data_IF_128809253633
#
_entry.id   IF_128809253633
#
_cell.length_a   1.000
_cell.length_b   1.000
_cell.length_c   1.000
_cell.angle_alpha   90.00
_cell.angle_beta   90.00
_cell.angle_gamma   90.00
#
_symmetry.space_group_name_H-M   'P 1'
#
loop_
_entity.id
_entity.type
_entity.pdbx_description
1 polymer ?
#
# COMPACT_ATOMS: atom_id res chain seq x y z
N UNK A 1 16.81 -4.57 1.87
CA UNK A 1 15.93 -4.12 2.56
C UNK A 1 15.34 -5.12 3.38
N UNK A 2 15.17 -5.06 4.87
CA UNK A 2 14.11 -5.91 5.66
C UNK A 2 12.99 -6.06 4.99
N UNK A 3 12.10 -6.96 5.16
CA UNK A 3 11.15 -7.21 4.88
C UNK A 3 10.09 -6.24 5.93
N UNK A 4 10.11 -6.60 7.32
CA UNK A 4 10.04 -5.24 8.28
C UNK A 4 9.76 -4.20 8.17
N UNK A 5 11.00 -3.48 7.60
CA UNK A 5 11.26 -2.30 7.44
C UNK A 5 10.67 -1.53 6.43
N UNK A 6 10.29 -2.34 5.38
CA UNK A 6 9.48 -2.52 4.22
C UNK A 6 7.78 -2.08 4.94
N UNK A 7 7.61 -3.34 5.33
CA UNK A 7 6.32 -3.15 6.26
C UNK A 7 5.66 -1.99 6.91
N UNK A 8 6.73 -1.37 7.53
CA UNK A 8 6.92 -0.19 8.61
C UNK A 8 6.69 1.08 7.21
N UNK A 9 7.49 1.04 6.54
CA UNK A 9 6.84 2.48 5.82
C UNK A 9 6.27 2.51 4.70
N UNK A 10 5.58 1.42 4.38
CA UNK A 10 4.26 1.00 3.95
C UNK A 10 2.92 1.73 4.27
N UNK A 11 3.31 1.05 6.12
CA UNK A 11 2.15 1.18 7.16
C UNK A 11 1.87 2.77 7.23
N UNK A 12 3.33 3.31 7.74
CA UNK A 12 3.19 4.84 8.02
C UNK A 12 2.84 5.17 6.77
N UNK A 13 2.65 5.29 5.42
CA UNK A 13 2.30 6.27 4.40
C UNK A 13 1.01 5.84 3.82
N UNK A 14 0.37 4.29 4.27
CA UNK A 14 -0.78 3.68 3.52
C UNK A 14 -2.16 4.53 4.48
N UNK A 15 -1.61 4.23 5.80
CA UNK A 15 -2.82 4.36 7.32
C UNK A 15 -3.22 6.04 6.77
N UNK A 16 -1.97 7.11 7.05
CA UNK A 16 -2.29 8.55 7.21
C UNK A 16 -3.40 8.99 5.97
N UNK A 17 -2.45 8.18 4.63
CA UNK A 17 -3.51 8.41 3.18
C UNK A 17 -4.65 7.89 3.08
N UNK A 18 -4.91 6.72 4.48
CA UNK A 18 -6.31 6.27 3.83
C UNK A 18 -7.37 7.06 5.05
N UNK A 19 -6.96 7.98 6.01
CA UNK A 19 -7.07 8.55 7.04
C UNK A 19 -8.01 9.62 6.41
N UNK A 20 -6.78 10.43 5.88
CA UNK A 20 -7.16 11.70 5.40
C UNK A 20 -7.70 11.80 3.99
N UNK A 21 -7.67 10.68 3.17
CA UNK A 21 -8.91 10.57 1.90
C UNK A 21 -10.12 10.58 2.65
N UNK A 22 -10.29 9.70 3.61
CA UNK A 22 -11.91 9.48 4.51
C UNK A 22 -12.41 10.97 4.94
N UNK A 23 -11.55 11.21 6.12
CA UNK A 23 -11.70 12.30 6.43
C UNK A 23 -12.30 13.91 5.06
N UNK A 24 -11.45 14.21 4.04
CA UNK A 24 -11.84 15.18 3.52
C UNK A 24 -12.61 14.66 2.18
N UNK A 25 -12.71 13.30 2.33
CA UNK A 25 -14.65 13.46 1.49
C UNK A 25 -15.84 13.33 2.34
N UNK A 26 -15.38 13.83 3.68
CA UNK A 26 -16.76 13.73 4.77
C UNK A 26 -17.04 12.33 4.74
N UNK A 27 -16.41 11.14 4.64
CA UNK A 27 -16.74 9.72 5.13
C UNK A 27 -16.63 9.38 6.34
N UNK A 28 -16.37 10.22 7.33
CA UNK A 28 -16.21 10.02 8.56
C UNK A 28 -16.98 10.69 9.45
N UNK A 29 -17.96 10.46 10.42
CA UNK A 29 -19.36 10.95 10.89
C UNK A 29 -18.15 11.18 12.69
N UNK A 30 -17.82 10.10 12.97
CA UNK A 30 -17.10 9.55 14.13
C UNK A 30 -15.87 9.24 14.67
N UNK A 31 -15.47 9.53 15.34
CA UNK A 31 -14.40 8.73 16.36
C UNK A 31 -14.14 7.78 16.22
N UNK A 32 -15.35 7.09 15.88
CA UNK A 32 -15.76 5.41 15.70
C UNK A 32 -14.99 4.69 14.54
N UNK A 33 -15.66 5.80 13.37
CA UNK A 33 -15.20 5.26 12.54
C UNK A 33 -14.05 5.77 11.81
N UNK A 34 -12.86 6.60 12.74
CA UNK A 34 -11.62 6.88 12.35
C UNK A 34 -10.63 5.54 13.00
N UNK A 35 -10.77 5.03 13.86
CA UNK A 35 -10.52 3.93 14.60
C UNK A 35 -10.65 2.59 13.90
N UNK A 36 -11.92 2.49 13.44
CA UNK A 36 -11.94 1.57 12.49
C UNK A 36 -11.15 1.62 11.33
N UNK A 37 -11.13 2.78 10.57
CA UNK A 37 -10.52 3.25 9.56
C UNK A 37 -9.24 2.65 9.54
N UNK A 38 -8.69 3.08 11.05
CA UNK A 38 -7.12 2.73 10.98
C UNK A 38 -6.37 1.45 11.29
N UNK A 39 -7.91 0.80 12.25
CA UNK A 39 -7.14 -0.60 11.98
C UNK A 39 -7.77 -1.57 10.97
N UNK A 40 -9.34 -1.10 10.23
CA UNK A 40 -8.75 -1.84 9.32
C UNK A 40 -7.35 -1.56 7.81
N UNK A 41 -7.44 -0.25 8.03
CA UNK A 41 -5.93 0.28 6.90
C UNK A 41 -4.76 -0.55 7.70
N UNK A 42 -4.35 -0.79 8.60
CA UNK A 42 -3.47 -1.29 9.25
C UNK A 42 -3.48 -2.53 8.70
N UNK A 43 -4.67 -3.42 9.11
CA UNK A 43 -4.94 -4.57 9.18
C UNK A 43 -4.96 -5.56 7.82
N UNK A 44 -5.36 -4.34 6.50
CA UNK A 44 -5.12 -4.71 5.33
C UNK A 44 -3.47 -4.28 4.53
N UNK A 45 -2.95 -3.54 5.13
CA UNK A 45 -1.47 -3.49 4.55
C UNK A 45 -0.89 -4.89 5.08
N UNK A 46 -1.19 -5.03 6.92
CA UNK A 46 -0.51 -6.36 7.06
C UNK A 46 -0.42 -7.27 6.72
N UNK A 47 -2.00 -7.42 6.22
CA UNK A 47 -1.78 -8.73 5.17
C UNK A 47 -1.72 -9.01 4.13
N UNK A 48 -1.69 -8.00 3.04
CA UNK A 48 -0.98 -7.57 2.15
C UNK A 48 0.27 -7.69 1.58
N UNK A 49 1.02 -7.02 2.14
CA UNK A 49 2.07 -6.68 2.25
C UNK A 49 3.47 -8.02 2.34
N UNK A 50 2.60 -9.02 3.28
CA UNK A 50 3.76 -10.37 3.15
C UNK A 50 3.32 -10.94 2.35
N UNK A 51 2.05 -11.22 1.64
CA UNK A 51 1.71 -11.65 -0.01
C UNK A 51 1.75 -11.20 -1.05
N UNK A 52 2.07 -9.77 -1.38
CA UNK A 52 2.94 -9.21 -2.39
C UNK A 52 4.56 -9.51 -2.45
N UNK A 53 5.12 -9.47 -1.51
CA UNK A 53 6.26 -9.85 -1.53
C UNK A 53 6.29 -11.26 -1.67
N UNK A 54 6.11 -12.23 -1.26
CA UNK A 54 6.58 -13.47 -1.38
C UNK A 54 5.60 -13.60 -3.10
N UNK A 55 4.69 -13.33 -3.10
CA UNK A 55 4.48 -13.10 -4.80
C UNK A 55 5.71 -13.01 -5.85
N UNK A 56 6.10 -11.35 -5.29
CA UNK A 56 7.33 -10.87 -6.05
C UNK A 56 8.12 -12.28 -6.03
N UNK A 57 9.04 -12.19 -5.17
CA UNK A 57 10.39 -13.66 -4.79
C UNK A 57 9.33 -14.70 -5.61
N UNK A 58 8.86 -14.89 -5.84
CA UNK A 58 7.94 -16.10 -6.78
C UNK A 58 8.17 -15.62 -8.42
N UNK A 59 7.43 -14.52 -8.45
CA UNK A 59 7.55 -13.95 -9.86
C UNK A 59 8.92 -13.65 -10.82
N UNK A 60 9.63 -13.60 -9.33
CA UNK A 60 10.89 -13.10 -10.20
C UNK A 60 11.68 -13.59 -11.55
N UNK A 61 11.69 -14.88 -11.40
CA UNK A 61 12.26 -15.80 -12.38
C UNK A 61 11.66 -15.65 -14.06
N UNK A 62 10.30 -15.29 -13.52
CA UNK A 62 9.64 -15.55 -14.76
C UNK A 62 8.66 -14.26 -15.69
N UNK A 63 8.74 -13.24 -15.08
CA UNK A 63 7.88 -11.82 -15.42
C UNK A 63 8.93 -10.60 -15.07
N UNK A 64 9.09 -10.15 -16.23
CA UNK A 64 9.84 -9.01 -16.02
C UNK A 64 8.84 -7.81 -15.10
N UNK A 65 10.36 -7.02 -14.80
CA UNK A 65 9.84 -5.91 -13.30
C UNK A 65 8.55 -5.34 -13.63
N UNK A 66 8.16 -4.81 -14.74
CA UNK A 66 7.08 -3.39 -14.90
C UNK A 66 5.89 -4.45 -14.75
N UNK A 67 6.16 -5.56 -15.65
CA UNK A 67 4.57 -6.42 -15.60
C UNK A 67 4.31 -7.38 -13.93
N UNK A 68 5.45 -7.80 -13.50
CA UNK A 68 5.34 -8.42 -12.16
C UNK A 68 4.52 -7.31 -10.80
N UNK A 69 5.06 -5.94 -11.17
CA UNK A 69 4.73 -4.99 -10.09
C UNK A 69 3.24 -4.97 -10.57
N UNK A 70 3.00 -4.33 -11.84
CA UNK A 70 1.45 -4.23 -11.82
C UNK A 70 0.46 -5.29 -11.72
N UNK A 71 1.00 -6.68 -11.85
CA UNK A 71 0.19 -7.44 -11.23
C UNK A 71 0.04 -7.41 -10.30
N UNK A 72 0.59 -7.62 -9.26
CA UNK A 72 0.89 -7.61 -7.50
C UNK A 72 -0.28 -6.33 -6.93
N UNK A 73 0.38 -5.44 -7.36
CA UNK A 73 -0.34 -3.83 -7.18
C UNK A 73 -1.83 -4.05 -7.67
N UNK A 74 -2.23 -4.88 -8.69
CA UNK A 74 -3.49 -4.74 -9.34
C UNK A 74 -4.15 -5.41 -8.18
N UNK A 75 -3.78 -6.81 -7.79
CA UNK A 75 -4.46 -7.77 -6.80
C UNK A 75 -4.13 -6.91 -5.74
N UNK A 76 -3.35 -6.53 -5.59
CA UNK A 76 -3.49 -5.65 -3.32
C UNK A 76 -4.60 -4.79 -3.65
N UNK A 77 -4.46 -3.86 -4.28
CA UNK A 77 -5.57 -2.62 -4.65
C UNK A 77 -7.15 -3.56 -4.94
N UNK A 78 -7.19 -4.19 -5.62
CA UNK A 78 -8.78 -5.04 -5.57
C UNK A 78 -9.14 -5.81 -4.40
N UNK A 79 -8.14 -6.47 -3.60
CA UNK A 79 -8.35 -6.80 -2.48
C UNK A 79 -8.48 -5.95 -1.03
N UNK A 80 -8.14 -4.85 -1.07
CA UNK A 80 -8.01 -4.00 0.06
C UNK A 80 -9.52 -3.11 -0.53
N UNK A 81 -9.33 -2.47 -1.84
CA UNK A 81 -10.57 -1.87 -2.02
C UNK A 81 -11.78 -2.87 -1.72
N UNK A 82 -11.76 -3.99 -1.60
CA UNK A 82 -13.37 -4.79 -1.30
C UNK A 82 -13.35 -4.92 0.45
N UNK A 83 -12.00 -4.91 0.90
CA UNK A 83 -12.03 -5.27 2.17
C UNK A 83 -12.45 -3.95 2.75
N UNK A 84 -11.63 -2.11 2.05
CA UNK A 84 -12.86 -1.19 2.43
C UNK A 84 -14.22 -0.76 2.56
N UNK A 85 -14.45 -1.42 0.98
CA UNK A 85 -15.79 -1.22 0.43
C UNK A 85 -17.08 -2.21 1.32
N UNK A 86 -17.04 -3.34 1.92
CA UNK A 86 -17.16 -4.06 3.13
C UNK A 86 -17.69 -3.53 4.47
N UNK A 87 -16.38 -3.11 4.82
CA UNK A 87 -16.13 -3.11 6.08
C UNK A 87 -16.51 -1.54 6.70
N UNK A 88 -15.87 -0.64 5.53
CA UNK A 88 -16.17 1.00 6.00
C UNK A 88 -17.55 1.13 5.43
N UNK A 89 -18.44 0.01 4.75
CA UNK A 89 -19.68 0.71 4.34
C UNK A 89 -19.66 1.14 3.04
N UNK A 90 -18.84 1.09 2.68
CA UNK A 90 -18.39 2.43 1.22
C UNK A 90 -18.78 1.98 -0.20
N UNK A 91 -19.39 2.19 -0.90
CA UNK A 91 -19.42 1.60 -2.23
C UNK A 91 -18.51 1.25 -2.75
N UNK A 92 -19.14 0.34 -3.50
CA UNK A 92 -17.30 -0.87 -4.32
C UNK A 92 -16.38 0.18 -4.94
N UNK A 93 -16.97 1.45 -5.94
CA UNK A 93 -16.43 2.48 -6.18
C UNK A 93 -15.18 3.54 -5.04
N UNK A 94 -15.79 3.60 -4.30
CA UNK A 94 -15.18 4.27 -3.51
C UNK A 94 -13.94 3.49 -2.54
N UNK A 95 -14.44 2.35 -2.09
CA UNK A 95 -13.68 1.70 -1.74
C UNK A 95 -12.36 1.10 -2.61
N UNK A 96 -12.64 0.69 -4.00
CA UNK A 96 -11.02 0.70 -5.31
C UNK A 96 -10.94 1.94 -5.23
N UNK A 97 -11.64 3.22 -5.18
CA UNK A 97 -10.60 4.39 -5.22
C UNK A 97 -9.64 4.96 -3.90
N UNK A 98 -10.07 4.44 -2.75
CA UNK A 98 -9.54 5.12 -1.48
C UNK A 98 -8.09 3.62 -1.50
N UNK A 99 -8.31 2.57 -1.95
CA UNK A 99 -7.01 1.49 -2.54
C UNK A 99 -5.87 2.74 -3.13
N UNK A 100 -6.53 2.85 -4.23
CA UNK A 100 -5.68 2.87 -5.09
C UNK A 100 -4.64 4.22 -5.22
N UNK A 101 -5.82 5.17 -4.66
CA UNK A 101 -5.02 6.45 -3.73
C UNK A 101 -4.08 5.90 -2.51
N UNK A 102 -3.82 5.36 -1.87
CA UNK A 102 -3.19 4.00 -0.87
C UNK A 102 -1.98 4.03 -1.50
N UNK A 103 -2.64 2.72 -2.73
CA UNK A 103 -1.36 2.17 -3.19
C UNK A 103 -0.26 2.96 -3.88
N UNK A 104 -1.09 3.59 -4.66
CA UNK A 104 -0.14 4.98 -5.72
C UNK A 104 0.60 5.06 -4.63
N UNK A 105 0.23 5.76 -3.57
CA UNK A 105 0.75 7.22 -2.97
C UNK A 105 2.01 6.30 -1.81
N UNK A 106 1.80 4.72 -1.44
CA UNK A 106 3.00 4.14 -1.31
C UNK A 106 3.86 4.20 -2.06
N UNK A 107 3.53 3.60 -3.37
CA UNK A 107 4.25 3.11 -4.39
C UNK A 107 5.42 4.76 -4.84
N UNK A 108 4.20 5.09 -5.08
CA UNK A 108 5.52 6.90 -5.68
C UNK A 108 6.52 7.26 -4.04
N UNK A 109 5.65 7.19 -2.85
CA UNK A 109 6.62 7.33 -2.05
C UNK A 109 7.81 6.54 -1.77
N UNK A 110 7.67 5.09 -1.95
CA UNK A 110 9.05 4.28 -2.09
C UNK A 110 9.99 4.45 -3.30
N UNK A 111 9.61 5.03 -4.18
CA UNK A 111 10.07 5.70 -5.51
C UNK A 111 11.13 6.58 -5.52
N UNK A 112 10.66 7.51 -4.33
CA UNK A 112 11.10 8.84 -3.78
C UNK A 112 11.93 8.69 -2.93
N UNK A 113 11.73 7.59 -2.24
CA UNK A 113 12.96 7.44 -0.92
C UNK A 113 13.90 6.85 -1.61
N UNK A 114 13.98 6.03 -2.49
CA UNK A 114 15.01 5.10 -3.49
C UNK A 114 15.86 5.99 -4.20
N UNK A 115 15.10 7.16 -4.74
CA UNK A 115 15.90 8.19 -5.43
C UNK A 115 17.06 9.02 -4.73
N UNK A 116 16.11 9.25 -3.18
CA UNK A 116 17.07 10.43 -2.44
C UNK A 116 17.88 9.55 -1.70
N UNK A 117 17.65 8.37 -1.86
CA UNK A 117 19.20 7.27 -1.31
C UNK A 117 20.41 7.08 -1.92
N UNK A 118 19.56 6.95 -3.29
CA UNK A 118 20.51 7.01 -4.47
C UNK A 118 21.35 8.39 -4.62
N UNK A 119 20.85 9.49 -4.43
CA UNK A 119 21.55 10.50 -4.41
C UNK A 119 22.67 10.81 -3.44
N UNK A 120 22.49 10.20 -2.52
CA UNK A 120 23.07 10.41 -1.18
C UNK A 120 24.30 9.25 -1.17
N UNK A 121 24.61 8.55 -2.38
CA UNK A 121 25.86 7.65 -2.50
C UNK A 121 26.03 6.74 -1.37
N UNK A 122 24.64 6.61 -0.47
CA UNK A 122 24.59 5.18 0.32
C UNK A 122 24.07 4.03 -1.37
N UNK A 123 25.07 3.66 -1.71
CA UNK A 123 24.74 2.44 -2.77
C UNK A 123 23.44 1.04 -1.84
N UNK A 124 22.89 1.17 -1.20
CA UNK A 124 21.59 0.70 -1.11
C UNK A 124 20.50 0.34 -1.96
N UNK A 125 20.81 -0.90 -2.94
CA UNK A 125 19.69 -1.08 -4.10
C UNK A 125 18.69 -1.25 -3.18
N UNK A 126 17.77 -0.03 -3.07
CA UNK A 126 16.40 0.51 -2.36
C UNK A 126 15.67 0.07 -3.87
N UNK A 127 15.42 -0.56 -4.44
CA UNK A 127 14.71 -1.03 -5.78
C UNK A 127 13.22 -1.20 -5.17
N UNK A 128 12.34 -0.14 -4.70
CA UNK A 128 11.28 -0.51 -4.38
C UNK A 128 10.86 -1.36 -2.76
N UNK A 129 9.86 -0.48 -2.49
CA UNK A 129 9.91 -1.01 -0.87
C UNK A 129 8.68 -2.28 -0.35
N UNK A 130 8.48 -2.83 -2.07
CA UNK A 130 7.78 -3.58 -2.13
C UNK A 130 7.99 -5.01 -2.76
N UNK A 131 9.52 -4.86 -3.40
CA UNK A 131 9.73 -5.64 -4.30
C UNK A 131 11.16 -6.06 -4.46
N UNK A 132 11.99 -5.45 -3.74
CA UNK A 132 12.94 -5.68 -3.11
C UNK A 132 13.54 -7.64 -2.59
#
# INVERSE_FOLDING_TARGET
MTQLLALLISWGIEVPVVLITLVSTQQVCSCWDICNAFILASTATLFTHPLAWESNQILIPYIEFPLRVALIESFVVIVEGILYALILKLGWQKGLFLSIIANATSFIGGLVIDELLRLQRLTIHLAFFWYC
#
